data_IF_201236953091
#
_entry.id   IF_201236953091
#
_cell.length_a   1.000
_cell.length_b   1.000
_cell.length_c   1.000
_cell.angle_alpha   90.00
_cell.angle_beta   90.00
_cell.angle_gamma   90.00
#
_symmetry.space_group_name_H-M   'P 1'
#
loop_
_entity.id
_entity.type
_entity.pdbx_description
1 polymer ?
#
# COMPACT_ATOMS: atom_id res chain seq x y z
N UNK A 1 -14.78 -15.68 -30.04
CA UNK A 1 -14.97 -14.11 -29.92
C UNK A 1 -15.40 -13.87 -28.20
N UNK A 2 -16.46 -14.80 -27.35
CA UNK A 2 -16.59 -14.73 -26.28
C UNK A 2 -15.88 -14.79 -25.03
N UNK A 3 -14.69 -15.87 -25.13
CA UNK A 3 -13.85 -16.04 -24.62
C UNK A 3 -12.78 -15.01 -23.80
N UNK A 4 -12.48 -14.44 -25.16
CA UNK A 4 -11.78 -12.91 -24.98
C UNK A 4 -12.38 -11.75 -23.98
N UNK A 5 -13.71 -11.57 -24.03
CA UNK A 5 -14.26 -10.60 -23.00
C UNK A 5 -14.19 -11.08 -21.78
N UNK A 6 -14.12 -12.01 -21.89
CA UNK A 6 -14.10 -12.65 -19.80
C UNK A 6 -12.66 -12.35 -20.02
N UNK A 7 -11.96 -12.72 -20.49
CA UNK A 7 -10.25 -12.23 -19.98
C UNK A 7 -9.74 -11.25 -20.04
N UNK A 8 -10.32 -10.63 -20.42
CA UNK A 8 -10.08 -8.84 -20.66
C UNK A 8 -10.76 -8.27 -19.57
N UNK A 9 -12.53 -8.97 -19.00
CA UNK A 9 -12.68 -8.33 -17.76
C UNK A 9 -11.87 -8.95 -16.63
N UNK A 10 -11.02 -10.10 -16.56
CA UNK A 10 -10.35 -10.09 -15.78
C UNK A 10 -9.36 -9.89 -15.26
N UNK A 11 -8.46 -9.87 -16.35
CA UNK A 11 -7.16 -9.14 -16.37
C UNK A 11 -7.34 -7.59 -15.71
N UNK A 12 -8.43 -6.27 -16.41
CA UNK A 12 -8.34 -5.64 -16.04
C UNK A 12 -8.78 -5.61 -13.93
N UNK A 13 -10.06 -6.24 -13.59
CA UNK A 13 -10.14 -6.53 -12.52
C UNK A 13 -9.04 -7.37 -11.54
N UNK A 14 -8.06 -7.78 -12.17
CA UNK A 14 -6.67 -7.83 -11.23
C UNK A 14 -5.69 -6.80 -11.74
N UNK A 15 -5.80 -6.04 -12.31
CA UNK A 15 -4.49 -4.94 -12.06
C UNK A 15 -5.28 -3.74 -11.70
N UNK A 16 -7.12 -3.69 -12.05
CA UNK A 16 -7.86 -2.55 -11.18
C UNK A 16 -6.92 -2.82 -9.35
N UNK A 17 -7.17 -4.07 -8.42
CA UNK A 17 -6.83 -4.53 -7.25
C UNK A 17 -5.55 -4.39 -7.27
N UNK A 18 -4.71 -4.80 -8.22
CA UNK A 18 -2.93 -4.48 -7.97
C UNK A 18 -2.38 -2.87 -8.01
N UNK A 19 -3.55 -2.59 -8.41
CA UNK A 19 -3.32 -0.74 -8.39
C UNK A 19 -3.76 -0.16 -7.00
N UNK A 20 -5.33 -0.67 -6.91
CA UNK A 20 -5.96 -0.18 -5.83
C UNK A 20 -5.68 -1.03 -4.18
N UNK A 21 -4.87 -2.08 -4.30
CA UNK A 21 -4.82 -3.10 -3.55
C UNK A 21 -3.53 -1.73 -2.86
N UNK A 22 -3.56 -1.92 -1.68
CA UNK A 22 -2.64 -1.01 -1.16
C UNK A 22 -1.22 -1.87 -0.88
N UNK A 23 -0.23 -1.77 -1.12
CA UNK A 23 1.26 -2.03 -1.06
C UNK A 23 0.52 -3.07 0.21
N UNK A 24 1.04 -3.56 0.75
CA UNK A 24 1.66 -4.44 2.27
C UNK A 24 2.12 -3.03 3.24
N UNK A 25 2.06 -1.62 2.45
CA UNK A 25 1.92 -0.21 3.13
C UNK A 25 0.94 -0.03 3.52
N UNK A 26 0.55 -0.66 4.55
CA UNK A 26 -0.18 0.27 5.81
C UNK A 26 -1.60 1.08 5.68
N UNK A 27 -2.40 0.67 4.52
CA UNK A 27 -3.80 1.28 4.49
C UNK A 27 -4.40 0.85 5.60
N UNK A 28 -4.17 0.66 6.70
CA UNK A 28 -5.18 0.24 8.11
C UNK A 28 -4.09 0.65 9.35
N UNK A 29 -4.52 1.53 10.32
CA UNK A 29 -6.04 1.62 10.56
C UNK A 29 -5.78 3.03 11.64
N UNK A 30 -6.71 3.82 11.34
CA UNK A 30 -6.68 4.82 12.49
C UNK A 30 -6.06 4.95 14.08
N UNK A 31 -5.16 4.95 13.76
CA UNK A 31 -4.44 5.90 14.97
C UNK A 31 -3.03 6.15 15.01
N UNK A 32 -2.17 6.77 15.78
CA UNK A 32 -1.59 8.16 15.69
C UNK A 32 -0.04 7.55 15.06
N UNK A 33 0.01 6.99 13.70
CA UNK A 33 1.32 6.53 13.63
C UNK A 33 1.10 6.63 11.94
N UNK A 34 2.82 7.04 11.46
CA UNK A 34 2.67 7.41 10.16
C UNK A 34 3.24 6.33 9.18
N UNK A 35 2.76 5.62 8.46
CA UNK A 35 3.16 4.67 7.48
C UNK A 35 4.55 4.49 6.79
N UNK A 36 4.57 3.50 6.19
CA UNK A 36 6.29 3.18 5.62
C UNK A 36 6.29 3.94 4.27
N UNK A 37 7.58 4.54 4.48
CA UNK A 37 8.12 5.50 2.92
C UNK A 37 7.44 7.09 3.17
N UNK A 38 6.95 7.11 4.34
CA UNK A 38 6.25 8.28 4.64
C UNK A 38 7.79 9.19 5.33
N UNK A 39 7.63 10.36 5.64
CA UNK A 39 8.42 10.80 6.00
C UNK A 39 8.43 11.15 7.55
N UNK A 40 9.42 11.35 8.81
CA UNK A 40 9.59 11.19 9.84
C UNK A 40 10.38 11.55 10.58
N UNK A 41 10.08 12.30 12.04
CA UNK A 41 11.32 12.73 12.96
C UNK A 41 11.66 12.06 13.96
N UNK A 42 11.21 10.70 14.22
CA UNK A 42 11.36 10.09 15.48
C UNK A 42 10.89 8.83 15.44
N UNK A 43 11.25 7.40 15.83
CA UNK A 43 11.09 6.20 15.84
C UNK A 43 9.57 5.45 15.85
N UNK A 44 9.15 6.26 16.96
CA UNK A 44 7.82 6.12 17.29
C UNK A 44 6.53 6.95 16.57
N UNK A 45 7.16 7.45 15.55
CA UNK A 45 5.68 8.18 14.60
C UNK A 45 5.71 7.61 13.63
N UNK A 46 6.69 6.33 13.43
CA UNK A 46 6.48 5.28 12.33
C UNK A 46 5.70 3.83 12.77
N UNK A 47 4.60 3.75 12.10
CA UNK A 47 4.23 1.89 12.75
C UNK A 47 4.96 1.02 12.85
N UNK A 48 5.87 0.84 12.68
CA UNK A 48 6.48 0.42 12.36
C UNK A 48 8.19 0.37 13.75
N UNK A 49 8.19 1.54 14.66
CA UNK A 49 8.68 2.03 15.47
C UNK A 49 10.24 2.34 14.80
N UNK A 50 10.57 2.73 13.54
CA UNK A 50 11.75 2.31 12.27
C UNK A 50 11.30 3.86 11.86
N UNK A 51 12.51 5.02 11.85
CA UNK A 51 13.39 6.26 11.70
C UNK A 51 14.15 5.85 10.77
N UNK A 52 14.24 5.61 9.82
CA UNK A 52 15.63 5.85 8.79
C UNK A 52 15.76 6.46 7.67
N UNK A 53 17.32 7.57 7.64
CA UNK A 53 17.42 9.19 6.64
C UNK A 53 16.00 9.57 7.13
N UNK A 54 15.66 9.85 7.89
CA UNK A 54 14.01 10.45 7.89
C UNK A 54 12.61 9.74 6.99
N UNK A 55 12.83 8.48 6.83
CA UNK A 55 11.64 7.70 6.52
C UNK A 55 11.25 6.66 7.47
N UNK A 56 9.83 6.14 7.19
CA UNK A 56 9.55 5.52 7.99
C UNK A 56 9.75 3.91 7.26
N UNK A 57 10.36 3.17 7.97
CA UNK A 57 10.61 1.91 7.11
C UNK A 57 9.93 0.37 7.76
#
# INVERSE_FOLDING_TARGET
MQFFKSAVVAAVAFAAVVVAAPAPAGESLKRECKPILESCAVDSECCADLCVAGLCL
#
